data_IF_894055852807
#
_entry.id   IF_894055852807
#
_cell.length_a   1.000
_cell.length_b   1.000
_cell.length_c   1.000
_cell.angle_alpha   90.00
_cell.angle_beta   90.00
_cell.angle_gamma   90.00
#
_symmetry.space_group_name_H-M   'P 1'
#
loop_
_entity.id
_entity.type
_entity.pdbx_description
1 polymer ?
#
# COMPACT_ATOMS: atom_id res chain seq x y z
N UNK A 1 15.86 3.02 -9.57
CA UNK A 1 15.82 1.81 -10.59
C UNK A 1 15.82 1.63 -11.80
N UNK A 2 16.78 0.68 -12.51
CA UNK A 2 16.74 0.73 -13.92
C UNK A 2 15.53 0.38 -14.49
N UNK A 3 15.24 0.87 -15.65
CA UNK A 3 13.89 0.77 -16.41
C UNK A 3 13.71 -0.85 -16.78
N UNK A 4 14.85 -1.40 -17.34
CA UNK A 4 14.90 -3.15 -17.11
C UNK A 4 14.24 -3.85 -15.87
N UNK A 5 14.64 -3.26 -14.85
CA UNK A 5 14.11 -3.97 -13.53
C UNK A 5 12.86 -3.73 -13.32
N UNK A 6 12.27 -2.16 -13.33
CA UNK A 6 11.19 -1.82 -13.11
C UNK A 6 9.86 -2.88 -14.10
N UNK A 7 10.15 -3.18 -15.57
CA UNK A 7 9.55 -3.97 -16.55
C UNK A 7 9.55 -5.73 -15.87
N UNK A 8 10.74 -5.76 -15.56
CA UNK A 8 10.50 -7.61 -14.88
C UNK A 8 9.70 -7.48 -13.95
N UNK A 9 9.70 -6.24 -12.67
CA UNK A 9 8.75 -6.71 -11.92
C UNK A 9 7.74 -6.61 -11.99
N UNK A 10 7.18 -5.41 -13.12
CA UNK A 10 5.88 -5.24 -13.95
C UNK A 10 5.29 -6.38 -13.92
N UNK A 11 5.89 -7.32 -14.88
CA UNK A 11 5.61 -8.78 -15.34
C UNK A 11 5.32 -9.89 -14.28
N UNK A 12 6.71 -9.83 -13.13
CA UNK A 12 6.14 -11.00 -12.18
C UNK A 12 4.90 -10.65 -11.29
N UNK A 13 4.34 -9.32 -11.21
CA UNK A 13 3.43 -8.96 -10.21
C UNK A 13 1.80 -8.88 -11.16
N UNK A 14 2.04 -8.86 -12.65
CA UNK A 14 0.77 -9.29 -13.23
C UNK A 14 0.93 -10.56 -12.86
N UNK A 15 1.68 -11.79 -13.29
CA UNK A 15 1.14 -12.87 -13.29
C UNK A 15 1.38 -13.42 -11.42
N UNK A 16 1.68 -12.98 -10.75
CA UNK A 16 1.55 -13.21 -9.36
C UNK A 16 -0.07 -12.47 -8.83
N UNK A 17 -0.68 -11.32 -9.35
CA UNK A 17 -2.07 -11.06 -9.31
C UNK A 17 -3.33 -11.84 -10.17
N UNK A 18 -2.69 -12.50 -11.46
CA UNK A 18 -3.79 -13.14 -12.19
C UNK A 18 -3.27 -14.61 -11.23
N UNK A 19 -2.61 -15.47 -10.80
CA UNK A 19 -2.79 -16.40 -10.18
C UNK A 19 -3.36 -16.34 -8.96
N UNK A 20 -3.49 -15.58 -8.02
CA UNK A 20 -4.68 -15.80 -7.34
C UNK A 20 -6.24 -14.81 -7.87
N UNK A 21 -5.81 -14.40 -9.22
CA UNK A 21 -7.16 -14.32 -10.09
C UNK A 21 -7.59 -13.18 -10.15
N UNK A 22 -7.00 -12.31 -9.97
CA UNK A 22 -7.00 -10.77 -10.13
C UNK A 22 -6.67 -10.38 -11.51
N UNK A 23 -7.68 -10.05 -12.50
CA UNK A 23 -7.55 -9.54 -13.74
C UNK A 23 -7.06 -7.76 -13.43
N UNK A 24 -6.21 -7.16 -14.09
CA UNK A 24 -6.06 -5.92 -13.81
C UNK A 24 -7.43 -5.08 -15.06
N UNK A 25 -7.34 -3.63 -14.88
CA UNK A 25 -8.09 -3.44 -15.66
C UNK A 25 -7.50 -2.39 -17.16
N UNK A 26 -7.74 -2.74 -17.80
CA UNK A 26 -7.33 -2.53 -19.24
C UNK A 26 -6.11 -1.52 -19.67
N UNK A 27 -6.38 -0.68 -19.15
CA UNK A 27 -4.89 0.65 -18.51
C UNK A 27 -3.95 0.24 -18.31
N UNK A 28 -3.60 -0.78 -17.34
CA UNK A 28 -2.69 -1.23 -17.04
C UNK A 28 -1.89 -1.76 -18.01
N UNK A 29 -1.79 -1.70 -19.18
CA UNK A 29 -1.18 -2.80 -20.30
C UNK A 29 -1.43 -1.72 -21.15
N UNK A 30 -1.69 -0.41 -21.19
CA UNK A 30 -1.70 0.54 -21.96
C UNK A 30 0.11 0.77 -22.20
N UNK A 31 0.69 0.95 -23.65
CA UNK A 31 2.15 1.65 -23.45
C UNK A 31 2.04 2.96 -23.17
N UNK A 32 3.30 3.39 -23.44
CA UNK A 32 3.41 4.67 -23.09
C UNK A 32 3.02 5.92 -23.75
N UNK A 33 2.98 5.33 -25.24
CA UNK A 33 2.60 6.60 -26.75
C UNK A 33 0.91 6.52 -26.15
N UNK A 34 0.41 5.09 -26.34
CA UNK A 34 -1.25 5.51 -25.79
C UNK A 34 -1.37 6.08 -24.54
N UNK A 35 -0.57 5.31 -23.75
CA UNK A 35 -1.25 6.42 -22.13
C UNK A 35 -1.01 8.31 -22.26
N UNK A 36 0.02 8.32 -22.90
CA UNK A 36 0.09 10.21 -23.24
C UNK A 36 -0.95 10.44 -24.16
N UNK A 37 -1.36 9.77 -25.14
CA UNK A 37 -2.13 10.07 -26.35
C UNK A 37 -3.78 10.44 -25.70
N UNK A 38 -3.81 9.57 -24.82
CA UNK A 38 -5.08 9.09 -23.40
C UNK A 38 -5.47 10.03 -22.63
N UNK A 39 -4.35 10.86 -22.37
CA UNK A 39 -4.15 11.76 -21.30
C UNK A 39 -4.50 13.29 -22.11
N UNK A 40 -3.51 13.38 -23.40
CA UNK A 40 -3.84 14.30 -24.07
C UNK A 40 -5.04 15.06 -24.63
N UNK A 41 -6.09 13.55 -24.80
CA UNK A 41 -7.39 13.98 -25.63
C UNK A 41 -8.61 14.18 -24.24
N UNK A 42 -8.05 13.89 -23.53
CA UNK A 42 -8.57 14.17 -21.89
C UNK A 42 -9.42 12.91 -21.36
N UNK A 43 -9.71 11.69 -22.56
CA UNK A 43 -10.18 10.43 -22.17
C UNK A 43 -9.72 9.55 -20.85
N UNK A 44 -8.09 10.11 -20.69
CA UNK A 44 -7.56 9.27 -19.50
C UNK A 44 -7.15 10.49 -18.54
N UNK A 45 -7.35 11.68 -18.16
CA UNK A 45 -7.27 12.42 -17.28
C UNK A 45 -7.62 12.15 -16.19
N UNK A 46 -8.57 11.29 -15.42
CA UNK A 46 -8.79 11.17 -14.12
C UNK A 46 -7.74 9.89 -13.43
N UNK A 47 -7.26 9.23 -14.40
CA UNK A 47 -6.43 8.29 -14.40
C UNK A 47 -4.75 8.69 -14.14
N UNK A 48 -4.71 10.11 -14.69
CA UNK A 48 -3.79 10.46 -14.33
C UNK A 48 -3.38 11.61 -12.97
N UNK A 49 -4.89 12.21 -12.91
CA UNK A 49 -5.04 13.28 -12.00
C UNK A 49 -4.91 12.36 -10.46
N UNK A 50 -5.72 11.00 -10.42
CA UNK A 50 -5.70 10.67 -9.85
C UNK A 50 -4.65 9.57 -9.23
N UNK A 51 -3.37 9.66 -9.77
CA UNK A 51 -2.19 8.66 -9.78
C UNK A 51 -2.69 7.10 -9.74
N UNK A 52 -3.80 6.24 -10.88
CA UNK A 52 -4.14 5.31 -10.68
C UNK A 52 -2.78 4.47 -11.77
N UNK A 53 -2.73 3.00 -11.17
CA UNK A 53 -1.49 2.26 -12.07
C UNK A 53 -0.54 2.25 -11.22
N UNK A 54 0.26 1.55 -11.87
CA UNK A 54 1.51 0.96 -11.39
C UNK A 54 2.13 1.74 -10.28
N UNK A 55 2.55 1.75 -9.24
CA UNK A 55 3.44 2.17 -8.64
C UNK A 55 4.88 0.88 -7.96
N UNK A 56 6.37 1.11 -7.86
CA UNK A 56 7.13 0.65 -7.52
C UNK A 56 8.37 1.46 -7.34
N UNK A 57 8.73 1.13 -5.97
CA UNK A 57 9.35 2.01 -5.11
C UNK A 57 10.43 0.80 -4.35
N UNK A 58 12.02 1.83 -4.12
CA UNK A 58 12.59 1.10 -3.54
C UNK A 58 13.01 2.31 -2.21
N UNK A 59 12.14 3.08 -2.31
CA UNK A 59 12.27 4.29 -1.24
C UNK A 59 13.62 4.94 -1.09
N UNK A 60 14.39 4.95 -2.64
CA UNK A 60 15.30 5.83 -2.57
C UNK A 60 16.34 5.31 -1.93
N UNK A 61 16.18 4.02 -1.75
CA UNK A 61 17.44 3.34 -1.35
C UNK A 61 18.69 2.36 -2.24
N UNK A 62 18.06 2.10 -3.11
CA UNK A 62 18.48 1.41 -4.07
C UNK A 62 18.38 -0.10 -3.63
N UNK A 63 17.98 -0.92 -2.75
CA UNK A 63 17.68 -2.22 -2.47
C UNK A 63 16.05 -2.60 -2.97
N UNK A 64 15.62 -2.40 -3.56
CA UNK A 64 14.40 -2.86 -3.90
C UNK A 64 13.88 -4.38 -3.24
N UNK A 65 14.92 -5.43 -3.65
CA UNK A 65 14.73 -6.99 -3.30
C UNK A 65 14.45 -6.88 -1.50
N UNK A 66 15.19 -5.98 -0.92
CA UNK A 66 15.10 -5.59 0.94
C UNK A 66 14.14 -4.72 1.64
N UNK A 67 14.36 -3.36 0.59
CA UNK A 67 13.47 -2.62 1.18
C UNK A 67 12.79 -2.07 -0.36
N UNK A 68 11.45 -2.49 -0.26
CA UNK A 68 10.46 -1.52 -1.59
C UNK A 68 9.84 -2.46 -1.64
N UNK A 69 8.73 -2.19 -2.18
CA UNK A 69 7.13 -2.19 -2.62
C UNK A 69 6.97 -2.54 -3.79
N UNK A 70 5.89 -2.83 -4.29
CA UNK A 70 5.01 -2.94 -5.34
C UNK A 70 3.60 -2.55 -4.78
N UNK A 71 2.95 -1.89 -5.77
CA UNK A 71 1.75 -1.35 -5.99
C UNK A 71 1.08 -1.27 -7.41
N UNK A 72 -0.16 -1.49 -7.33
CA UNK A 72 -1.40 -0.97 -8.53
C UNK A 72 -2.58 -0.57 -7.81
N UNK A 73 -3.03 0.98 -7.51
CA UNK A 73 -3.93 1.20 -7.35
C UNK A 73 -4.79 1.55 -8.72
N UNK A 74 -6.00 0.89 -8.25
CA UNK A 74 -6.80 0.16 -8.96
C UNK A 74 -8.12 1.33 -8.56
N UNK A 75 -8.19 2.43 -7.55
CA UNK A 75 -9.03 3.45 -7.97
C UNK A 75 -9.05 4.39 -6.52
N UNK A 76 -9.19 5.59 -7.11
CA UNK A 76 -8.85 6.56 -5.57
C UNK A 76 -9.88 7.66 -5.78
N UNK A 77 -9.85 8.18 -4.85
CA UNK A 77 -10.71 9.55 -4.97
C UNK A 77 -10.28 10.43 -4.67
N UNK A 78 -10.75 11.78 -4.38
CA UNK A 78 -10.63 13.20 -4.00
C UNK A 78 -10.47 13.76 -2.55
N UNK A 79 -9.83 14.63 -2.20
CA UNK A 79 -9.54 15.06 -0.43
C UNK A 79 -10.76 15.68 -0.64
N UNK A 80 -11.30 16.22 -1.36
CA UNK A 80 -12.43 17.34 -1.02
C UNK A 80 -13.79 16.29 -0.75
N UNK A 81 -14.12 14.99 -1.69
CA UNK A 81 -15.19 14.14 -1.35
C UNK A 81 -14.97 13.51 0.13
N UNK A 82 -13.50 13.44 0.55
CA UNK A 82 -13.36 12.85 1.98
C UNK A 82 -14.06 13.67 3.38
N UNK A 83 -13.69 15.18 2.72
CA UNK A 83 -13.86 16.26 3.63
C UNK A 83 -15.09 16.42 3.69
N UNK A 84 -16.22 16.40 2.77
CA UNK A 84 -16.89 16.38 2.41
C UNK A 84 -17.96 14.88 3.15
N UNK A 85 -17.56 13.98 3.11
CA UNK A 85 -17.82 12.98 3.47
C UNK A 85 -19.12 12.24 2.72
N UNK A 86 -19.04 12.31 1.21
CA UNK A 86 -19.73 11.57 0.22
C UNK A 86 -19.28 11.90 -1.05
N UNK A 87 -18.82 10.83 -2.07
CA UNK A 87 -18.67 10.60 -3.31
C UNK A 87 -17.81 9.72 -3.66
N UNK A 88 -16.50 9.91 -3.54
CA UNK A 88 -15.68 9.08 -3.73
C UNK A 88 -14.76 9.35 -2.94
N UNK A 89 -14.83 8.91 -1.54
CA UNK A 89 -14.46 9.23 0.02
C UNK A 89 -13.58 8.05 0.14
N UNK A 90 -12.88 6.89 -1.17
CA UNK A 90 -12.56 5.85 -0.57
C UNK A 90 -11.31 5.39 -2.01
N UNK A 91 -10.08 4.24 -1.82
CA UNK A 91 -9.01 4.11 -2.54
C UNK A 91 -9.15 2.41 -2.70
N UNK A 92 -8.69 1.94 -3.27
CA UNK A 92 -8.12 0.64 -3.61
C UNK A 92 -7.23 0.29 -4.09
N UNK A 93 -5.73 -0.64 -3.57
CA UNK A 93 -4.77 -0.76 -4.07
C UNK A 93 -4.36 -2.58 -4.27
N UNK A 94 -4.11 -3.29 -5.24
CA UNK A 94 -3.47 -4.10 -4.92
C UNK A 94 -1.48 -4.06 -4.41
N UNK A 95 -0.88 -4.67 -3.54
CA UNK A 95 0.39 -4.45 -3.40
C UNK A 95 1.19 -5.97 -3.79
N UNK A 96 2.77 -6.25 -3.46
CA UNK A 96 3.14 -7.16 -3.57
C UNK A 96 4.23 -6.93 -2.37
N UNK A 97 4.30 -8.01 -1.34
CA UNK A 97 5.61 -8.26 -0.55
C UNK A 97 6.02 -8.98 -0.94
N UNK A 98 7.44 -9.42 -1.60
CA UNK A 98 7.88 -10.40 -1.30
C UNK A 98 8.50 -11.16 0.06
N UNK A 99 8.76 -12.19 -0.14
CA UNK A 99 9.39 -12.53 1.00
C UNK A 99 10.68 -12.29 1.55
N UNK A 100 10.61 -11.46 2.73
CA UNK A 100 11.23 -10.80 3.43
C UNK A 100 11.74 -9.05 3.34
N UNK A 101 10.97 -8.93 2.05
CA UNK A 101 10.99 -7.64 1.46
C UNK A 101 9.79 -6.73 2.24
N UNK A 102 10.74 -5.75 3.12
CA UNK A 102 10.10 -4.23 3.96
C UNK A 102 9.16 -3.41 2.97
N UNK A 103 8.19 -3.55 3.67
CA UNK A 103 7.65 -1.88 3.50
C UNK A 103 7.60 -0.97 4.81
N UNK A 104 8.64 0.09 4.65
CA UNK A 104 9.25 0.35 5.78
C UNK A 104 8.28 0.99 6.85
N UNK A 105 8.69 1.43 8.06
CA UNK A 105 7.78 1.56 9.53
C UNK A 105 7.41 3.24 9.02
N UNK A 106 6.07 3.25 9.12
CA UNK A 106 5.36 4.43 8.66
C UNK A 106 3.79 4.48 9.21
N UNK A 107 3.93 5.59 9.26
CA UNK A 107 1.81 5.97 9.77
C UNK A 107 1.21 6.68 8.38
N UNK A 108 0.26 6.95 8.33
CA UNK A 108 -0.76 8.26 7.24
C UNK A 108 -0.78 9.57 8.41
N UNK A 109 -1.39 10.51 7.96
CA UNK A 109 -1.51 11.76 8.40
C UNK A 109 -3.48 12.15 8.75
N UNK A 110 -3.66 11.15 7.39
CA UNK A 110 -5.64 11.63 6.56
C UNK A 110 -5.49 9.82 6.53
N UNK A 111 -5.08 9.12 5.65
CA UNK A 111 -5.66 8.02 5.24
C UNK A 111 -6.25 6.83 6.95
N UNK A 112 -6.70 6.50 6.74
CA UNK A 112 -7.18 5.19 7.42
C UNK A 112 -7.51 3.69 6.63
N UNK A 113 -6.73 3.01 6.74
CA UNK A 113 -6.54 1.64 4.98
C UNK A 113 -6.61 0.14 6.40
N UNK A 114 -7.49 -0.44 5.54
CA UNK A 114 -7.84 -2.11 5.95
C UNK A 114 -6.02 -2.52 4.76
N UNK A 115 -5.25 -3.30 5.85
CA UNK A 115 -4.34 -4.28 5.03
C UNK A 115 -4.64 -5.13 5.04
N UNK A 116 -4.42 -6.24 3.86
CA UNK A 116 -5.12 -7.32 3.71
C UNK A 116 -5.06 -8.48 2.97
N UNK A 117 -4.42 -9.38 3.46
CA UNK A 117 -3.55 -10.52 3.27
C UNK A 117 -4.56 -11.03 2.07
N UNK A 118 -4.49 -10.93 0.77
CA UNK A 118 -5.72 -11.26 -0.21
C UNK A 118 -5.05 -13.23 -0.99
N UNK A 119 -3.62 -13.12 -0.45
CA UNK A 119 -3.14 -14.61 -0.72
C UNK A 119 -1.90 -15.14 -0.90
N UNK A 120 -1.03 -15.84 -0.83
CA UNK A 120 0.23 -16.29 -0.75
C UNK A 120 0.47 -16.29 0.85
N UNK A 121 1.49 -16.22 1.05
CA UNK A 121 2.34 -16.45 2.22
C UNK A 121 1.86 -15.17 3.76
N UNK A 122 2.18 -15.31 4.76
CA UNK A 122 2.03 -14.93 5.87
C UNK A 122 2.52 -13.22 5.67
N UNK A 123 1.11 -12.50 5.89
CA UNK A 123 1.38 -10.84 6.72
C UNK A 123 2.22 -10.67 7.46
N UNK A 124 3.36 -10.77 7.38
CA UNK A 124 3.77 -9.81 8.98
C UNK A 124 3.70 -8.24 8.82
N UNK A 125 3.40 -7.84 10.05
CA UNK A 125 3.02 -6.28 10.27
C UNK A 125 3.35 -5.82 11.60
N UNK A 126 4.46 -5.81 11.36
CA UNK A 126 5.26 -4.82 12.66
C UNK A 126 4.51 -3.92 13.44
N UNK A 127 4.24 -3.29 14.54
CA UNK A 127 3.15 -2.24 14.86
C UNK A 127 3.91 -1.35 16.10
N UNK A 128 3.33 -0.12 16.53
CA UNK A 128 3.52 0.77 17.21
C UNK A 128 3.05 1.93 17.24
N UNK A 129 2.41 2.36 18.43
CA UNK A 129 1.57 3.45 18.78
C UNK A 129 2.25 4.72 18.23
N UNK A 130 1.51 5.51 18.51
CA UNK A 130 2.12 7.42 18.13
C UNK A 130 2.16 8.00 20.33
N UNK A 131 2.71 9.45 19.90
CA UNK A 131 2.82 10.16 21.38
C UNK A 131 1.61 11.08 21.65
N UNK A 132 1.80 12.00 21.43
CA UNK A 132 0.11 12.56 21.64
C UNK A 132 -0.10 14.01 20.53
N UNK A 133 1.13 13.39 19.51
CA UNK A 133 1.13 14.48 18.36
C UNK A 133 1.18 13.64 16.82
N UNK A 134 1.11 12.27 17.30
CA UNK A 134 0.78 11.26 16.02
C UNK A 134 2.18 10.95 15.66
N UNK A 135 3.77 11.25 16.20
CA UNK A 135 4.64 10.86 16.44
C UNK A 135 4.85 9.10 16.64
N UNK A 136 5.69 8.72 15.58
CA UNK A 136 6.58 7.34 16.29
C UNK A 136 6.96 7.39 17.63
N UNK A 137 6.49 6.71 18.52
CA UNK A 137 6.20 6.31 19.65
C UNK A 137 6.80 4.58 20.19
N UNK A 138 8.21 4.17 20.09
CA UNK A 138 9.06 2.94 20.05
C UNK A 138 8.26 2.21 21.90
N UNK A 139 7.74 2.72 22.86
CA UNK A 139 7.17 2.41 23.74
C UNK A 139 5.91 2.17 23.80
N UNK A 140 5.18 2.60 22.67
CA UNK A 140 3.72 2.44 22.56
C UNK A 140 3.35 1.43 22.06
N UNK A 141 2.30 0.58 22.36
CA UNK A 141 2.20 -0.91 22.00
C UNK A 141 0.53 0.53 21.22
N UNK A 142 -0.18 -0.67 20.67
CA UNK A 142 -1.05 -0.02 19.70
C UNK A 142 -2.81 -1.42 20.33
N UNK A 143 -3.53 -0.47 19.80
CA UNK A 143 -5.11 -1.33 19.62
C UNK A 143 -5.69 -1.17 18.45
N UNK A 144 -5.93 -2.15 17.67
CA UNK A 144 -6.06 -2.36 16.33
C UNK A 144 -7.24 -3.18 15.87
N UNK A 145 -8.48 -2.92 15.11
CA UNK A 145 -8.89 -4.26 14.42
C UNK A 145 -8.18 -4.87 13.44
N UNK A 146 -8.57 -6.63 13.97
CA UNK A 146 -8.53 -7.33 12.88
C UNK A 146 -10.10 -8.31 12.58
N UNK A 147 -10.45 -8.09 11.35
CA UNK A 147 -11.21 -8.72 10.93
C UNK A 147 -13.02 -8.25 11.88
N UNK A 148 -12.46 -7.11 12.33
CA UNK A 148 -13.48 -6.45 13.44
C UNK A 148 -13.34 -6.98 14.79
N UNK A 149 -12.31 -7.89 15.09
CA UNK A 149 -12.24 -8.07 16.40
C UNK A 149 -11.06 -6.93 17.25
N UNK A 150 -10.76 -6.49 18.41
CA UNK A 150 -9.75 -6.01 18.90
C UNK A 150 -8.63 -6.75 19.45
N UNK A 151 -7.45 -6.23 18.94
CA UNK A 151 -6.55 -7.04 19.25
C UNK A 151 -5.88 -5.94 19.90
N UNK A 152 -5.18 -5.94 20.84
CA UNK A 152 -3.92 -5.39 21.98
C UNK A 152 -2.43 -6.18 21.86
N UNK A 153 -1.52 -4.94 21.33
CA UNK A 153 -0.52 -5.01 20.91
C UNK A 153 0.59 -4.39 21.30
N UNK A 154 1.98 -5.44 22.11
CA UNK A 154 3.06 -4.44 22.59
C UNK A 154 3.75 -3.87 21.34
N UNK A 155 4.49 -3.17 21.76
CA UNK A 155 5.06 -1.94 21.27
C UNK A 155 6.11 -3.21 20.24
N UNK A 156 6.10 -3.02 19.14
CA UNK A 156 6.77 -3.56 17.99
C UNK A 156 6.52 -5.26 17.95
N UNK A 157 5.51 -5.74 18.75
CA UNK A 157 4.71 -6.97 18.82
C UNK A 157 4.50 -7.18 17.27
N UNK A 158 4.63 -8.24 16.26
CA UNK A 158 4.83 -8.66 14.80
C UNK A 158 3.32 -9.00 15.18
N UNK A 159 1.83 -8.41 14.64
CA UNK A 159 0.93 -9.26 14.22
C UNK A 159 0.81 -10.01 12.70
N UNK A 160 0.78 -11.06 12.90
CA UNK A 160 0.51 -12.28 11.69
C UNK A 160 -0.58 -12.55 10.94
N UNK A 161 -0.70 -12.33 9.60
CA UNK A 161 -2.19 -12.19 9.21
C UNK A 161 -1.83 -13.51 8.10
N UNK A 162 -2.58 -14.23 8.20
CA UNK A 162 -2.82 -15.24 7.42
C UNK A 162 -4.04 -15.05 6.00
N UNK A 163 -3.75 -15.88 4.76
CA UNK A 163 -4.91 -15.75 4.11
C UNK A 163 -6.35 -15.69 3.97
N UNK A 164 -7.09 -14.37 3.85
CA UNK A 164 -7.94 -13.94 4.30
C UNK A 164 -8.13 -12.79 5.74
N UNK A 165 -7.42 -13.05 6.09
CA UNK A 165 -7.13 -11.93 7.53
C UNK A 165 -6.72 -10.51 6.95
N UNK A 166 -7.12 -9.81 7.93
CA UNK A 166 -7.08 -8.35 7.42
C UNK A 166 -7.21 -7.14 8.73
N UNK A 167 -6.04 -6.20 9.25
CA UNK A 167 -6.16 -5.45 10.08
C UNK A 167 -6.09 -3.89 9.64
N UNK A 168 -7.08 -3.26 10.14
CA UNK A 168 -7.69 -1.47 9.95
C UNK A 168 -6.63 -1.03 10.70
N UNK A 169 -5.65 -0.15 10.31
CA UNK A 169 -4.60 0.84 10.74
C UNK A 169 -5.47 2.37 10.45
N UNK A 170 -4.87 3.28 11.59
CA UNK A 170 -5.54 4.65 11.61
C UNK A 170 -4.76 5.26 11.42
N UNK A 171 -4.79 6.57 11.50
CA UNK A 171 -3.52 7.68 11.47
C UNK A 171 -2.77 7.78 13.16
N UNK A 172 -1.79 7.81 12.96
CA UNK A 172 -1.20 7.53 14.56
C UNK A 172 -0.53 5.70 14.34
N UNK A 173 -0.87 4.95 14.16
CA UNK A 173 -0.91 3.33 14.10
C UNK A 173 0.60 3.41 13.26
N UNK A 174 1.61 3.23 13.47
CA UNK A 174 2.65 2.88 12.65
C UNK A 174 2.95 1.50 12.45
N UNK A 175 3.45 1.59 11.28
CA UNK A 175 3.26 0.33 11.05
C UNK A 175 4.82 -0.20 9.79
N UNK A 176 4.99 -1.16 9.83
CA UNK A 176 5.78 -1.84 8.68
C UNK A 176 5.49 -3.21 8.42
N UNK A 177 5.76 -3.91 7.01
CA UNK A 177 5.09 -5.13 6.61
C UNK A 177 5.89 -5.46 5.71
N UNK A 178 5.98 -7.35 5.97
CA UNK A 178 6.91 -8.12 4.68
C UNK A 178 5.65 -9.05 4.84
N UNK A 179 6.16 -10.20 3.21
CA UNK A 179 5.78 -11.19 3.38
C UNK A 179 7.03 -12.69 4.33
N UNK A 180 6.23 -12.74 5.10
CA UNK A 180 7.02 -14.15 5.97
C UNK A 180 6.96 -15.36 5.37
N UNK A 181 7.66 -16.11 5.20
CA UNK A 181 8.30 -17.42 4.55
C UNK A 181 7.57 -17.49 3.12
N UNK A 182 7.30 -16.34 2.50
CA UNK A 182 7.40 -16.59 0.59
C UNK A 182 6.38 -14.79 0.54
N UNK A 183 6.26 -15.03 -0.84
CA UNK A 183 5.42 -13.45 -1.25
C UNK A 183 4.10 -13.39 -0.83
N UNK A 184 3.48 -12.33 -0.78
CA UNK A 184 2.04 -11.97 -0.17
C UNK A 184 1.51 -11.34 -1.36
N UNK A 185 0.36 -11.83 -1.50
CA UNK A 185 -0.74 -10.20 -2.82
C UNK A 185 -1.44 -9.87 -1.57
N UNK A 186 -1.15 -8.81 -1.39
CA UNK A 186 -2.01 -7.51 -0.12
C UNK A 186 -2.71 -6.59 -0.91
N UNK A 187 -4.24 -6.71 -0.23
CA UNK A 187 -5.17 -5.50 -0.79
C UNK A 187 -4.90 -4.65 0.20
N UNK A 188 -5.03 -3.28 -0.13
CA UNK A 188 -5.79 -1.92 0.41
C UNK A 188 -6.60 -1.61 0.34
N UNK A 189 -7.76 -1.44 1.00
CA UNK A 189 -8.57 -0.61 1.11
C UNK A 189 -8.95 0.69 1.88
N UNK A 190 -9.08 1.62 1.50
CA UNK A 190 -8.56 2.86 2.31
C UNK A 190 -9.47 3.73 1.86
N UNK A 191 -9.51 4.80 2.91
CA UNK A 191 -9.59 6.46 2.43
C UNK A 191 -9.36 6.89 1.23
N UNK A 192 -9.21 8.04 1.03
CA UNK A 192 -8.41 8.65 -0.73
C UNK A 192 -6.66 8.59 -0.09
N UNK A 193 -6.04 7.98 -0.65
CA UNK A 193 -4.94 8.00 -1.20
C UNK A 193 -4.15 9.25 -1.16
N UNK A 194 -3.17 9.83 -0.55
CA UNK A 194 -2.34 10.89 -1.04
C UNK A 194 -0.76 10.47 -0.85
N UNK A 195 -0.23 9.94 -1.70
CA UNK A 195 0.98 8.98 -1.55
C UNK A 195 2.44 10.34 -1.56
N UNK A 196 1.98 11.47 -2.20
CA UNK A 196 2.71 12.72 -1.96
C UNK A 196 2.90 13.36 -0.56
N UNK A 197 1.86 13.40 0.09
CA UNK A 197 2.09 14.60 1.41
C UNK A 197 1.18 13.64 2.62
N UNK A 198 0.96 12.46 2.71
CA UNK A 198 0.23 11.73 3.63
C UNK A 198 0.91 10.89 4.08
N UNK A 199 1.93 10.07 3.72
CA UNK A 199 2.83 9.43 4.46
C UNK A 199 4.24 9.95 5.53
N UNK A 200 4.31 9.38 6.39
CA UNK A 200 5.15 9.75 7.68
C UNK A 200 6.13 8.71 7.81
N UNK A 201 7.44 8.87 7.40
CA UNK A 201 8.28 7.22 7.29
C UNK A 201 9.16 8.02 8.53
N UNK A 202 9.50 6.98 9.54
CA UNK A 202 10.37 7.12 10.75
C UNK A 202 11.46 7.69 10.31
N UNK A 203 11.88 6.42 9.57
CA UNK A 203 13.37 6.75 8.90
C UNK A 203 13.21 8.17 7.55
N UNK A 204 14.18 9.01 7.81
CA UNK A 204 14.01 10.23 6.65
C UNK A 204 14.52 9.32 5.21
N UNK A 205 13.40 8.90 4.96
CA UNK A 205 13.65 8.16 3.21
C UNK A 205 12.26 8.95 2.59
N UNK A 206 12.67 7.89 1.43
CA UNK A 206 11.75 8.82 0.14
C UNK A 206 11.88 9.83 -0.86
#
# INVERSE_FOLDING_TARGET
>A
MKRSRINDIMTAADEMMRSFGFTLPPFAYWNPEEFRARVNDGSARRIADARLGWDITDYGQGEFDKLGLFLFTLRNGILSDLERGRGMVYAEKLLISRQDQVSPMHTHFIKSEDIINRGGAILAVELFGSDANGNFDGEKGVTVLTDGLERRLQPGEVLKLAPGESVTLNPGDWHAFWGENGDVLIGEVSTVNDDVTDNVFREPIG
#
